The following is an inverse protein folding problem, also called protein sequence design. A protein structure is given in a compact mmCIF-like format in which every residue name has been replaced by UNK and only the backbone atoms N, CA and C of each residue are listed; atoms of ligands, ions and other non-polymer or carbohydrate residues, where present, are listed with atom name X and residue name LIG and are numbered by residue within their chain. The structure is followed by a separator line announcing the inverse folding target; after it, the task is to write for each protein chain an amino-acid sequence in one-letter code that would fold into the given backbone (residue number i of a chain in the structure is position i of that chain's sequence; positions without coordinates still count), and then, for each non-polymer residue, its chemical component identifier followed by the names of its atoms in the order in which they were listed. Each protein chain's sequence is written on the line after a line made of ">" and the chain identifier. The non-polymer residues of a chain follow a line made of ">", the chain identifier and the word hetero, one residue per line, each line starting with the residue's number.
data_IF_326626013653
#
_entry.id   IF_326626013653
#
_cell.length_a   1.000
_cell.length_b   1.000
_cell.length_c   1.000
_cell.angle_alpha   90.00
_cell.angle_beta   90.00
_cell.angle_gamma   90.00
#
_symmetry.space_group_name_H-M   'P 1'
#
loop_
_entity.id
_entity.type
_entity.pdbx_description
1 polymer ?
#
# COMPACT_ATOMS: atom_id res chain seq x y z
N UNK A 1 -10.47 13.31 -7.69
CA UNK A 1 -9.74 12.48 -8.73
C UNK A 1 -9.12 11.44 -8.48
N UNK A 2 -8.88 10.48 -9.66
CA UNK A 2 -8.92 9.15 -9.50
C UNK A 2 -7.45 8.93 -9.77
N UNK A 3 -6.76 7.62 -9.74
CA UNK A 3 -5.25 7.58 -10.16
C UNK A 3 -5.63 6.44 -11.26
N UNK A 4 -4.71 7.06 -12.30
CA UNK A 4 -5.08 6.52 -13.73
C UNK A 4 -3.76 5.52 -13.72
N UNK A 5 -3.93 4.61 -14.56
CA UNK A 5 -2.80 3.41 -14.84
C UNK A 5 -1.58 4.00 -14.89
N UNK A 6 -1.27 5.62 -15.33
CA UNK A 6 -0.67 6.01 -15.76
C UNK A 6 0.48 7.04 -14.81
N UNK A 7 -0.41 6.97 -14.04
CA UNK A 7 0.45 8.19 -12.62
C UNK A 7 1.57 7.42 -12.44
N UNK A 8 2.48 8.33 -11.63
CA UNK A 8 3.79 7.68 -10.89
C UNK A 8 3.53 6.84 -9.78
N UNK A 9 2.18 6.71 -8.77
CA UNK A 9 1.87 5.92 -8.10
C UNK A 9 1.64 5.01 -8.86
N UNK A 10 1.05 4.64 -9.61
CA UNK A 10 0.99 3.29 -10.32
C UNK A 10 2.34 2.70 -10.80
N UNK A 11 3.56 3.31 -10.87
CA UNK A 11 4.67 3.30 -11.27
C UNK A 11 5.39 2.21 -10.22
N UNK A 12 5.12 2.65 -9.02
CA UNK A 12 5.58 2.66 -7.49
C UNK A 12 4.82 1.44 -7.42
N UNK A 13 3.95 0.89 -7.52
CA UNK A 13 3.19 -0.23 -7.21
C UNK A 13 3.76 -1.32 -8.39
N UNK A 14 4.27 -1.37 -9.60
CA UNK A 14 4.32 -2.24 -10.34
C UNK A 14 6.01 -2.63 -10.00
N UNK A 15 6.44 -1.27 -9.78
CA UNK A 15 7.98 -1.93 -9.12
C UNK A 15 8.06 -2.62 -7.81
N UNK A 16 7.21 -2.42 -6.92
CA UNK A 16 7.16 -2.73 -5.40
C UNK A 16 6.71 -4.52 -5.69
N UNK A 17 5.66 -4.56 -6.70
CA UNK A 17 5.00 -6.01 -7.22
C UNK A 17 6.14 -6.77 -8.04
N UNK A 18 6.96 -6.10 -8.97
CA UNK A 18 8.09 -7.02 -9.32
C UNK A 18 9.14 -7.62 -8.44
N UNK A 19 9.54 -6.19 -7.24
CA UNK A 19 10.12 -6.62 -6.53
C UNK A 19 9.95 -7.88 -5.21
N UNK A 20 8.54 -7.47 -5.09
CA UNK A 20 8.07 -8.22 -3.93
C UNK A 20 8.30 -9.66 -4.46
N UNK A 21 7.88 -10.11 -6.14
CA UNK A 21 7.80 -11.24 -6.51
C UNK A 21 8.99 -12.55 -6.54
N UNK A 22 10.22 -11.28 -6.84
CA UNK A 22 11.63 -11.41 -6.82
C UNK A 22 12.19 -11.99 -5.70
N UNK A 23 12.32 -11.14 -4.78
CA UNK A 23 13.07 -11.01 -3.23
C UNK A 23 12.07 -12.33 -2.87
N UNK A 24 10.82 -11.86 -2.50
CA UNK A 24 10.02 -13.07 -1.50
C UNK A 24 9.09 -14.25 -2.13
N UNK A 25 9.29 -14.35 -2.71
CA UNK A 25 8.93 -15.58 -4.55
C UNK A 25 7.52 -15.57 -3.84
N UNK A 26 6.55 -14.83 -3.82
CA UNK A 26 5.44 -14.41 -3.81
C UNK A 26 4.57 -15.26 -4.59
N UNK A 27 3.45 -15.99 -4.24
CA UNK A 27 2.39 -16.79 -5.66
C UNK A 27 1.79 -15.39 -6.23
N UNK A 28 1.19 -15.94 -7.74
CA UNK A 28 1.11 -15.15 -8.81
C UNK A 28 -0.62 -14.49 -7.65
N UNK A 29 -1.47 -15.14 -7.53
CA UNK A 29 -2.36 -14.64 -6.56
C UNK A 29 -2.20 -13.70 -5.55
N UNK A 30 -1.08 -13.82 -4.38
CA UNK A 30 -0.81 -12.98 -4.19
C UNK A 30 -0.65 -11.89 -4.47
N UNK A 31 0.32 -11.70 -5.46
CA UNK A 31 0.81 -10.44 -6.27
C UNK A 31 -0.43 -9.74 -6.63
N UNK A 32 -1.28 -10.23 -7.20
CA UNK A 32 -2.54 -9.90 -7.94
C UNK A 32 -3.08 -9.05 -6.33
N UNK A 33 -3.32 -9.72 -5.66
CA UNK A 33 -4.33 -9.01 -4.56
C UNK A 33 -3.54 -7.99 -4.15
N UNK A 34 -2.33 -7.99 -3.72
CA UNK A 34 -1.16 -6.58 -3.28
C UNK A 34 -1.30 -5.72 -4.56
N UNK A 35 -1.41 -5.48 -5.31
CA UNK A 35 -1.78 -4.90 -6.28
C UNK A 35 -2.98 -4.18 -6.40
N UNK A 36 -3.87 -4.78 -6.06
CA UNK A 36 -5.27 -4.45 -6.02
C UNK A 36 -5.71 -3.56 -4.67
N UNK A 37 -5.08 -4.17 -3.45
CA UNK A 37 -4.52 -3.47 -1.86
C UNK A 37 -4.49 -1.99 -2.59
N UNK A 38 -3.03 -2.12 -3.13
CA UNK A 38 -2.54 -1.05 -3.42
C UNK A 38 -3.21 -0.02 -3.58
N UNK A 39 -3.78 -0.08 -5.12
CA UNK A 39 -4.71 1.15 -5.91
C UNK A 39 -5.91 1.52 -4.73
N UNK A 40 -6.20 0.57 -4.13
CA UNK A 40 -7.85 1.25 -3.22
C UNK A 40 -7.02 1.65 -2.21
N UNK A 41 -5.70 1.62 -1.65
CA UNK A 41 -5.58 2.60 -0.81
C UNK A 41 -4.85 3.93 -1.39
N UNK A 42 -4.40 3.93 -2.61
CA UNK A 42 -3.61 5.10 -3.20
C UNK A 42 -5.06 6.04 -3.55
N UNK A 43 -5.90 5.12 -3.83
CA UNK A 43 -7.19 5.91 -4.06
C UNK A 43 -8.14 7.13 -2.56
N UNK A 44 -8.12 6.26 -2.26
CA UNK A 44 -8.70 6.77 -0.74
C UNK A 44 -7.68 7.73 0.09
N UNK A 45 -6.20 7.81 0.03
CA UNK A 45 -5.14 8.79 0.33
C UNK A 45 -5.55 10.04 -0.56
N UNK A 46 -5.70 10.08 -2.26
CA UNK A 46 -5.65 10.61 -3.02
C UNK A 46 -7.56 11.69 -2.75
N UNK A 47 -8.21 10.94 -2.39
CA UNK A 47 -10.06 11.33 -2.34
C UNK A 47 -9.62 12.33 -0.40
N UNK A 48 -9.17 11.95 0.37
CA UNK A 48 -8.58 12.76 1.75
C UNK A 48 -7.35 13.51 1.39
N UNK A 49 -7.21 13.71 0.23
CA UNK A 49 -5.94 15.26 0.08
C UNK A 49 -4.19 14.63 0.59
N UNK A 50 -4.08 13.30 0.82
CA UNK A 50 -2.89 12.64 1.23
C UNK A 50 -2.16 12.43 -0.23
N UNK A 51 -0.78 12.34 -0.15
CA UNK A 51 0.39 11.69 -1.04
C UNK A 51 0.96 10.47 -0.38
N UNK A 52 0.88 9.27 -0.96
CA UNK A 52 1.37 8.04 -0.43
C UNK A 52 3.11 8.42 0.43
N UNK A 53 3.91 9.25 -0.03
CA UNK A 53 4.93 9.49 0.32
C UNK A 53 4.74 10.61 1.10
N UNK A 54 4.10 11.33 1.97
CA UNK A 54 4.02 12.03 3.23
C UNK A 54 3.08 11.60 4.21
N UNK A 55 2.14 10.46 4.03
CA UNK A 55 1.47 10.07 5.35
C UNK A 55 2.49 9.92 6.86
N UNK A 56 1.82 9.81 7.27
CA UNK A 56 2.33 9.33 8.79
C UNK A 56 1.13 8.03 9.32
N UNK A 57 1.95 7.29 10.81
CA UNK A 57 1.08 6.17 10.86
C UNK A 57 -0.20 6.27 10.95
N UNK A 58 -1.09 8.03 11.25
CA UNK A 58 -2.47 8.35 12.23
C UNK A 58 -3.57 7.92 10.52
N UNK A 59 -2.51 8.37 9.15
CA UNK A 59 -3.54 8.27 8.06
C UNK A 59 -3.56 6.42 7.76
N UNK A 60 -2.32 5.96 7.94
CA UNK A 60 -2.47 4.34 8.22
C UNK A 60 -3.41 3.87 8.55
N UNK A 61 -3.33 4.34 9.97
CA UNK A 61 -4.57 3.29 10.71
C UNK A 61 -6.23 3.82 10.28
N UNK A 62 -6.41 5.08 10.01
CA UNK A 62 -7.87 5.83 9.59
C UNK A 62 -7.88 5.27 8.43
N UNK A 63 -6.97 4.85 7.35
CA UNK A 63 -7.55 4.07 6.50
C UNK A 63 -7.97 2.87 6.50
N UNK A 64 -7.27 1.94 7.87
CA UNK A 64 -6.96 0.40 8.54
C UNK A 64 -8.80 0.38 8.68
N UNK A 65 -9.23 1.81 9.60
CA UNK A 65 -10.29 1.40 10.47
C UNK A 65 -11.37 1.66 9.61
N UNK A 66 -11.17 2.44 8.22
CA UNK A 66 -12.13 2.86 7.62
C UNK A 66 -12.59 1.51 6.54
N UNK A 67 -11.35 0.90 6.22
CA UNK A 67 -11.26 -0.73 5.81
C UNK A 67 -12.40 -1.60 6.40
N UNK A 68 -12.50 -1.50 7.90
CA UNK A 68 -12.75 -2.48 8.96
C UNK A 68 -14.38 -1.92 9.08
N UNK A 69 -15.15 -0.78 8.94
CA UNK A 69 -16.20 -0.31 9.62
C UNK A 69 -16.85 -0.34 8.22
N UNK A 70 -15.99 -0.84 6.67
CA UNK A 70 -16.55 -1.07 5.37
C UNK A 70 -17.24 -2.76 5.44
N UNK A 71 -16.88 -3.47 6.49
CA UNK A 71 -16.90 -4.92 7.26
C UNK A 71 -16.22 -5.92 6.19
N UNK A 72 -15.00 -5.38 5.76
CA UNK A 72 -14.02 -6.48 5.55
C UNK A 72 -13.42 -7.86 6.50
N UNK A 73 -13.22 -8.53 6.59
CA UNK A 73 -12.64 -9.98 7.00
C UNK A 73 -11.55 -9.81 7.73
N UNK A 74 -11.26 -9.58 9.15
CA UNK A 74 -10.16 -9.75 9.74
C UNK A 74 -9.00 -10.37 9.08
N UNK A 75 -9.17 -11.98 7.77
CA UNK A 75 -8.09 -11.82 7.18
C UNK A 75 -7.78 -11.11 6.04
N UNK A 76 -8.65 -10.24 5.52
CA UNK A 76 -8.53 -9.52 4.66
C UNK A 76 -7.86 -8.40 5.33
N UNK A 77 -7.98 -7.70 6.63
CA UNK A 77 -7.34 -6.84 7.12
C UNK A 77 -6.13 -6.99 7.48
N UNK A 78 -6.18 -7.94 7.61
CA UNK A 78 -4.24 -8.70 8.10
C UNK A 78 -3.45 -8.59 6.66
N UNK A 79 -3.89 -9.16 5.51
CA UNK A 79 -3.20 -9.18 3.89
C UNK A 79 -3.21 -7.67 3.83
N UNK A 80 -4.39 -6.71 4.04
CA UNK A 80 -3.72 -4.84 3.97
C UNK A 80 -2.84 -4.28 4.74
N UNK A 81 -2.77 -5.01 6.22
CA UNK A 81 -1.51 -4.56 6.74
C UNK A 81 -0.14 -5.40 6.30
N UNK A 82 0.15 -5.94 5.97
CA UNK A 82 0.94 -6.65 5.36
C UNK A 82 1.70 -6.08 4.67
N UNK A 83 0.74 -5.72 3.08
CA UNK A 83 0.87 -5.13 2.21
C UNK A 83 1.41 -4.08 2.07
N UNK A 84 0.63 -3.06 2.80
CA UNK A 84 1.14 -1.98 3.20
C UNK A 84 2.57 -2.02 3.72
N UNK A 85 2.70 -2.55 4.83
CA UNK A 85 4.07 -2.28 5.68
C UNK A 85 4.89 -2.63 4.32
N UNK A 86 4.77 -4.01 3.59
CA UNK A 86 5.93 -4.12 2.72
C UNK A 86 6.10 -2.91 1.68
N UNK A 87 4.87 -2.37 0.97
CA UNK A 87 5.02 -1.26 0.12
C UNK A 87 6.42 -0.30 0.85
N UNK A 88 5.88 0.41 1.93
CA UNK A 88 6.55 1.25 2.80
C UNK A 88 7.90 0.96 3.15
N UNK A 89 8.18 -0.54 3.55
CA UNK A 89 9.20 -0.84 3.63
C UNK A 89 10.18 -0.92 2.30
N UNK A 90 9.49 -1.17 1.61
CA UNK A 90 10.56 -0.97 -0.04
C UNK A 90 10.66 0.32 -0.75
N UNK A 91 9.62 1.33 -0.49
CA UNK A 91 10.28 2.71 -0.50
C UNK A 91 11.11 3.14 0.43
N UNK A 92 11.16 2.88 1.36
CA UNK A 92 12.09 3.26 2.46
C UNK A 92 13.33 2.61 1.95
N UNK A 93 13.19 1.85 2.08
CA UNK A 93 15.03 0.78 1.24
C UNK A 93 15.51 1.33 0.24
N UNK A 94 14.70 1.81 -0.57
CA UNK A 94 15.23 2.12 -1.79
C UNK A 94 15.19 3.41 -2.27
N UNK A 95 15.25 4.18 -0.71
CA UNK A 95 15.32 5.93 -0.75
C UNK A 95 14.41 6.80 -1.94
N UNK A 96 13.39 5.97 -2.27
CA UNK A 96 12.17 6.66 -2.27
C UNK A 96 11.36 7.40 -0.97
N UNK A 97 11.52 7.00 -0.26
CA UNK A 97 11.21 8.14 0.90
C UNK A 97 11.94 7.85 2.44
N UNK A 98 11.80 9.06 3.15
CA UNK A 98 13.26 9.54 4.14
C UNK A 98 12.77 8.79 5.58
N UNK A 99 11.66 8.27 5.55
CA UNK A 99 11.54 7.40 7.01
C UNK A 99 10.23 6.77 6.32
N UNK A 100 10.00 5.37 7.15
CA UNK A 100 8.92 4.81 7.04
C UNK A 100 7.40 5.17 7.97
N UNK A 101 6.02 5.19 7.61
CA UNK A 101 5.20 5.70 8.01
C UNK A 101 4.66 4.62 8.82
N UNK A 102 5.18 3.52 8.21
CA UNK A 102 4.42 1.87 9.13
C UNK A 102 5.22 1.21 9.35
N UNK A 103 6.29 1.67 10.08
CA UNK A 103 7.33 0.85 10.54
C UNK A 103 6.73 0.51 12.40
N UNK A 104 6.11 0.96 12.70
CA UNK A 104 5.01 1.11 13.82
C UNK A 104 3.32 0.07 13.88
N UNK A 105 3.27 0.19 12.62
CA UNK A 105 1.80 -0.05 11.99
C UNK A 105 1.47 -1.83 13.06
#
# INVERSE_FOLDING_TARGET
>A
MSISDNSIEYQFIDQFCNYVSFKNNLKKNTIIAYKSDLKIYLLWLSNNNNKFSDVDRVVINNYLASRLDSGISVGTIQRIVTCIKSFYLFLYENNFIKSNPAQLI
#
